data_IF_485963563871
#
_entry.id   IF_485963563871
#
_cell.length_a   1.000
_cell.length_b   1.000
_cell.length_c   1.000
_cell.angle_alpha   90.00
_cell.angle_beta   90.00
_cell.angle_gamma   90.00
#
_symmetry.space_group_name_H-M   'P 1'
#
loop_
_entity.id
_entity.type
_entity.pdbx_description
1 polymer ?
#
# COMPACT_ATOMS: atom_id res chain seq x y z
N UNK A 1 -2.11 -31.68 17.58
CA UNK A 1 -3.31 -32.47 17.80
C UNK A 1 -4.63 -31.61 18.50
N UNK A 2 -5.86 -31.76 18.48
CA UNK A 2 -6.70 -31.31 19.17
C UNK A 2 -6.34 -30.89 20.69
N UNK A 3 -6.33 -29.60 20.32
CA UNK A 3 -6.13 -29.30 22.26
C UNK A 3 -4.63 -28.13 22.44
N UNK A 4 -3.52 -28.84 21.69
CA UNK A 4 -2.87 -28.00 21.34
C UNK A 4 -2.60 -26.09 20.83
N UNK A 5 -1.85 -25.78 21.83
CA UNK A 5 -2.05 -24.04 21.49
C UNK A 5 -1.43 -24.08 20.33
N UNK A 6 -1.79 -23.38 19.23
CA UNK A 6 -1.68 -22.50 17.97
C UNK A 6 -0.76 -20.99 18.47
N UNK A 7 0.36 -21.42 18.17
CA UNK A 7 1.82 -20.02 18.36
C UNK A 7 1.63 -19.44 16.79
N UNK A 8 1.09 -18.08 17.11
CA UNK A 8 1.23 -17.51 15.99
C UNK A 8 1.79 -15.95 16.35
N UNK A 9 2.78 -15.12 15.40
CA UNK A 9 2.87 -13.93 15.60
C UNK A 9 2.22 -13.14 14.74
N UNK A 10 1.49 -12.52 16.06
CA UNK A 10 0.55 -11.38 15.67
C UNK A 10 1.02 -10.23 15.37
N UNK A 11 0.00 -9.33 14.37
CA UNK A 11 0.59 -7.53 14.47
C UNK A 11 -0.12 -6.71 15.42
N UNK A 12 0.62 -5.87 16.06
CA UNK A 12 0.14 -4.96 17.38
C UNK A 12 0.29 -4.13 16.57
N UNK A 13 -0.46 -2.60 17.36
CA UNK A 13 -0.66 -1.22 16.80
C UNK A 13 -0.19 -0.87 15.87
N UNK A 14 -1.24 -1.44 14.81
CA UNK A 14 -1.78 -1.00 13.32
C UNK A 14 -0.38 -2.05 12.44
N UNK A 15 0.38 -2.87 12.88
CA UNK A 15 1.47 -3.63 12.41
C UNK A 15 3.00 -3.10 13.16
N UNK A 16 3.15 -1.64 14.00
CA UNK A 16 4.42 -1.01 14.62
C UNK A 16 4.90 -2.09 15.05
N UNK A 17 4.42 -3.11 15.91
CA UNK A 17 4.78 -3.94 17.55
C UNK A 17 4.48 -5.61 16.34
N UNK A 18 5.41 -6.66 16.73
CA UNK A 18 4.95 -7.90 16.61
C UNK A 18 5.05 -8.36 18.08
N UNK A 19 4.25 -9.41 18.32
CA UNK A 19 3.75 -10.17 19.37
C UNK A 19 3.65 -11.88 18.96
N UNK A 20 4.51 -12.58 19.70
CA UNK A 20 3.72 -13.69 19.82
C UNK A 20 2.91 -14.42 20.60
N UNK A 21 1.94 -14.72 20.61
CA UNK A 21 0.90 -15.36 21.09
C UNK A 21 0.34 -17.11 21.26
N UNK A 22 0.25 -17.05 22.11
CA UNK A 22 -0.48 -18.60 22.46
C UNK A 22 -2.01 -18.69 22.27
N UNK A 23 -2.73 -19.33 21.17
CA UNK A 23 -4.38 -19.32 20.98
C UNK A 23 -4.64 -20.46 21.56
N UNK A 24 -5.22 -20.52 23.14
CA UNK A 24 -5.98 -21.65 23.05
C UNK A 24 -7.67 -21.88 23.09
N UNK A 25 -7.48 -22.64 22.00
CA UNK A 25 -9.06 -22.83 21.40
C UNK A 25 -9.08 -23.54 20.53
N UNK A 26 -10.08 -24.41 20.69
CA UNK A 26 -10.75 -25.66 20.39
C UNK A 26 -11.04 -25.72 18.37
N UNK A 27 -11.54 -24.04 18.19
CA UNK A 27 -11.70 -23.73 17.00
C UNK A 27 -10.95 -22.34 16.53
N UNK A 28 -9.82 -22.16 16.20
CA UNK A 28 -9.24 -21.14 16.16
C UNK A 28 -9.45 -20.33 14.83
N UNK A 29 -9.71 -19.51 15.14
CA UNK A 29 -10.06 -18.25 14.21
C UNK A 29 -9.27 -17.22 13.89
N UNK A 30 -8.18 -17.32 12.62
CA UNK A 30 -7.15 -16.20 12.65
C UNK A 30 -6.87 -16.08 10.87
N UNK A 31 -6.74 -14.50 10.90
CA UNK A 31 -6.50 -13.80 9.93
C UNK A 31 -5.18 -13.76 9.48
N UNK A 32 -4.85 -13.77 8.71
CA UNK A 32 -3.41 -13.15 7.61
C UNK A 32 -3.17 -12.09 7.30
N UNK A 33 -2.31 -11.52 7.92
CA UNK A 33 -2.12 -9.88 7.14
C UNK A 33 -1.37 -10.13 5.69
N UNK A 34 -2.38 -9.62 5.02
CA UNK A 34 -1.51 -8.81 3.83
C UNK A 34 -0.06 -8.85 2.84
N UNK A 35 -0.05 -9.87 2.39
CA UNK A 35 2.05 -9.44 1.99
C UNK A 35 2.84 -9.97 2.87
N UNK A 36 2.12 -11.13 3.98
CA UNK A 36 3.07 -11.79 4.76
C UNK A 36 3.48 -13.35 4.56
N UNK A 37 2.59 -13.85 3.16
CA UNK A 37 3.42 -15.48 2.89
C UNK A 37 3.48 -15.27 1.12
N UNK A 38 4.17 -15.64 1.30
CA UNK A 38 4.70 -15.84 -0.55
C UNK A 38 3.36 -16.58 -1.20
N UNK A 39 2.93 -16.31 -2.34
CA UNK A 39 2.27 -17.50 -2.94
C UNK A 39 3.25 -18.08 -3.96
N UNK A 40 3.54 -18.99 -2.99
CA UNK A 40 4.21 -19.84 -3.83
C UNK A 40 3.07 -21.06 -5.15
N UNK A 41 3.25 -20.83 -6.36
CA UNK A 41 2.55 -21.11 -7.33
C UNK A 41 2.90 -22.91 -7.57
N UNK A 42 1.60 -23.53 -6.77
CA UNK A 42 1.75 -24.82 -6.93
C UNK A 42 1.16 -25.49 -7.76
N UNK A 43 1.59 -27.02 -8.51
CA UNK A 43 1.30 -27.25 -9.75
C UNK A 43 0.04 -26.54 -9.96
N UNK A 44 -0.59 -26.46 -10.92
CA UNK A 44 -1.96 -25.91 -11.61
C UNK A 44 -3.26 -26.84 -10.78
N UNK A 45 -4.19 -26.18 -10.14
CA UNK A 45 -4.92 -27.03 -9.60
C UNK A 45 -5.75 -27.92 -10.56
N UNK A 46 -5.57 -29.25 -10.39
CA UNK A 46 -6.82 -30.30 -11.23
C UNK A 46 -8.09 -29.61 -10.94
N UNK A 47 -8.68 -30.19 -11.54
CA UNK A 47 -10.10 -29.79 -12.05
C UNK A 47 -11.01 -29.31 -10.63
N UNK A 48 -11.38 -28.56 -10.16
CA UNK A 48 -12.18 -28.32 -9.25
C UNK A 48 -13.73 -28.43 -9.33
N UNK A 49 -14.36 -28.94 -8.57
CA UNK A 49 -15.45 -29.49 -8.97
C UNK A 49 -16.08 -28.20 -7.82
N UNK A 50 -17.22 -27.20 -8.72
CA UNK A 50 -17.46 -26.18 -8.28
C UNK A 50 -19.35 -26.44 -8.06
N UNK A 51 -19.46 -27.05 -6.58
CA UNK A 51 -20.86 -26.85 -6.34
C UNK A 51 -21.22 -25.27 -5.88
N UNK A 52 -22.50 -25.27 -6.31
CA UNK A 52 -23.17 -23.98 -6.08
C UNK A 52 -24.06 -24.30 -4.78
N UNK A 53 -23.56 -22.97 -3.63
CA UNK A 53 -24.55 -23.41 -2.57
C UNK A 53 -25.12 -22.12 -2.50
N UNK A 54 -26.66 -21.75 -2.37
CA UNK A 54 -27.44 -21.20 -1.82
C UNK A 54 -27.40 -21.08 -0.35
N UNK A 55 -27.44 -19.74 0.05
CA UNK A 55 -27.49 -19.68 1.18
C UNK A 55 -28.47 -19.27 1.88
N UNK A 56 -29.57 -19.46 3.07
CA UNK A 56 -30.64 -18.99 3.49
C UNK A 56 -30.32 -18.12 4.31
N UNK A 57 -31.06 -16.99 3.68
CA UNK A 57 -30.90 -15.42 4.52
C UNK A 57 -32.13 -15.33 5.57
N UNK A 58 -32.22 -15.27 6.81
CA UNK A 58 -33.26 -14.11 7.31
C UNK A 58 -33.58 -13.51 7.42
N UNK A 59 -34.21 -12.49 7.55
CA UNK A 59 -34.55 -10.59 7.80
C UNK A 59 -33.40 -10.32 8.69
N UNK A 60 -33.21 -11.14 9.37
CA UNK A 60 -31.96 -10.19 10.18
C UNK A 60 -30.29 -10.18 10.12
N UNK A 61 -30.37 -11.00 8.88
CA UNK A 61 -28.99 -11.52 8.01
C UNK A 61 -29.11 -9.70 7.26
N UNK A 62 -30.21 -9.53 6.76
CA UNK A 62 -30.30 -8.11 5.66
C UNK A 62 -30.57 -7.06 6.35
N UNK A 63 -30.75 -6.68 7.87
CA UNK A 63 -30.73 -5.57 8.25
C UNK A 63 -29.69 -4.65 8.21
N UNK A 64 -28.41 -4.73 7.55
CA UNK A 64 -27.47 -4.25 7.34
C UNK A 64 -26.50 -4.40 6.14
N UNK A 65 -27.11 -3.58 4.95
CA UNK A 65 -27.08 -3.48 3.49
C UNK A 65 -25.84 -2.20 3.18
N UNK A 66 -25.19 -2.70 1.85
CA UNK A 66 -24.30 -2.47 1.20
C UNK A 66 -25.32 -1.03 0.18
N UNK A 67 -25.68 0.06 0.28
CA UNK A 67 -26.32 1.14 0.36
C UNK A 67 -25.44 1.56 -1.08
N UNK A 68 -24.44 2.02 -1.23
CA UNK A 68 -23.61 2.34 -2.30
C UNK A 68 -22.19 1.63 -2.02
N UNK A 69 -21.37 1.22 -3.13
CA UNK A 69 -19.80 1.11 -3.48
C UNK A 69 -19.09 2.15 -4.08
N UNK A 70 -18.91 3.08 -3.49
CA UNK A 70 -17.98 4.02 -4.45
C UNK A 70 -16.64 3.17 -5.17
N UNK A 71 -16.93 3.17 -6.17
CA UNK A 71 -15.98 2.47 -7.41
C UNK A 71 -14.53 3.43 -7.02
N UNK A 72 -13.65 3.33 -7.25
CA UNK A 72 -12.59 3.79 -7.81
C UNK A 72 -12.97 4.59 -9.43
N UNK A 73 -12.97 5.70 -9.32
CA UNK A 73 -13.25 6.95 -10.79
C UNK A 73 -11.66 6.72 -11.52
N UNK A 74 -11.42 5.61 -12.01
CA UNK A 74 -9.79 5.56 -12.43
C UNK A 74 -9.92 4.04 -12.71
N UNK A 75 -9.06 3.46 -14.18
CA UNK A 75 -8.85 1.99 -14.75
C UNK A 75 -7.61 2.30 -14.09
N UNK A 76 -7.03 3.04 -12.91
CA UNK A 76 -5.64 2.44 -12.54
C UNK A 76 -4.99 1.32 -11.76
N UNK A 77 -3.74 0.79 -11.95
CA UNK A 77 -3.59 0.07 -10.73
C UNK A 77 -3.98 0.19 -9.20
N UNK A 78 -4.71 -0.52 -8.71
CA UNK A 78 -5.10 -0.41 -7.66
C UNK A 78 -3.59 -0.41 -6.24
N UNK A 79 -3.66 0.24 -5.09
CA UNK A 79 -2.18 0.63 -4.37
C UNK A 79 -1.69 -0.91 -3.95
N UNK A 80 -3.00 -1.61 -3.47
CA UNK A 80 -2.67 -2.80 -2.98
C UNK A 80 -1.93 -4.02 -3.55
N UNK A 81 -2.05 -3.78 -5.02
CA UNK A 81 -1.78 -4.77 -5.98
C UNK A 81 -0.57 -3.79 -7.06
N UNK A 82 -0.22 -2.42 -6.89
CA UNK A 82 0.86 -2.27 -7.34
C UNK A 82 2.08 -2.84 -7.57
N UNK A 83 2.93 -2.92 -8.17
CA UNK A 83 4.29 -3.25 -8.45
C UNK A 83 5.46 -2.31 -8.11
N UNK A 84 4.82 -0.79 -8.88
CA UNK A 84 5.59 0.24 -8.85
C UNK A 84 4.48 1.03 -8.04
N UNK A 85 4.52 2.29 -7.23
CA UNK A 85 4.00 2.93 -6.52
C UNK A 85 4.96 4.54 -6.57
N UNK A 86 4.27 5.30 -7.02
CA UNK A 86 5.01 7.13 -6.59
C UNK A 86 3.72 7.77 -5.80
N UNK A 87 4.30 8.17 -5.10
CA UNK A 87 4.27 8.35 -3.59
C UNK A 87 4.27 10.19 -3.39
N UNK A 88 3.15 11.00 -3.25
CA UNK A 88 3.80 12.25 -2.41
C UNK A 88 3.32 12.38 -1.14
N UNK A 89 4.00 13.52 -0.81
CA UNK A 89 3.63 13.83 0.33
C UNK A 89 3.31 15.20 0.40
N UNK A 90 3.37 16.32 1.51
CA UNK A 90 3.70 17.64 1.59
C UNK A 90 4.59 18.36 0.57
N UNK A 91 5.32 18.00 0.78
CA UNK A 91 5.98 18.53 -0.23
C UNK A 91 6.36 18.91 -1.52
N UNK A 92 5.22 17.88 -2.17
CA UNK A 92 4.18 18.23 -3.69
C UNK A 92 3.88 19.51 -3.88
N UNK A 93 3.37 20.25 -2.56
CA UNK A 93 3.76 21.83 -2.53
C UNK A 93 1.85 22.59 -2.57
N UNK A 94 1.02 21.58 -3.37
CA UNK A 94 -0.37 21.39 -3.74
C UNK A 94 -0.94 20.39 -3.83
N UNK A 95 -2.50 20.38 -4.35
CA UNK A 95 -3.10 19.61 -5.00
C UNK A 95 -2.37 19.43 -6.80
N UNK A 96 -2.03 20.13 -7.69
CA UNK A 96 -1.80 20.89 -8.67
C UNK A 96 -0.49 20.07 -9.02
N UNK A 97 0.21 20.14 -7.63
CA UNK A 97 1.61 19.65 -7.49
C UNK A 97 1.93 18.40 -7.91
N UNK A 98 0.75 17.36 -7.91
CA UNK A 98 0.73 16.22 -8.08
C UNK A 98 0.53 15.59 -9.49
N UNK A 99 0.26 16.84 -10.40
CA UNK A 99 0.86 16.57 -12.18
C UNK A 99 1.97 15.77 -12.34
N UNK A 100 2.76 15.85 -11.70
CA UNK A 100 4.05 15.36 -12.38
C UNK A 100 4.11 14.14 -11.58
N UNK A 101 3.79 13.75 -10.57
CA UNK A 101 3.62 12.59 -10.01
C UNK A 101 3.00 11.82 -10.80
N UNK A 102 1.44 12.21 -10.86
CA UNK A 102 0.82 11.42 -11.81
C UNK A 102 1.53 11.03 -13.11
N UNK A 103 2.12 11.84 -13.53
CA UNK A 103 2.90 12.09 -15.00
C UNK A 103 4.18 10.68 -14.70
N UNK A 104 4.82 10.89 -13.90
CA UNK A 104 5.73 9.64 -13.46
C UNK A 104 4.98 8.42 -13.51
N UNK A 105 3.97 8.51 -12.49
CA UNK A 105 2.91 7.00 -12.16
C UNK A 105 3.16 6.42 -13.65
N UNK A 106 2.67 7.51 -14.77
CA UNK A 106 2.03 6.61 -15.96
C UNK A 106 2.77 6.47 -16.56
N UNK A 107 4.51 6.80 -17.13
CA UNK A 107 5.37 6.09 -17.53
C UNK A 107 5.70 4.71 -17.00
N UNK A 108 5.45 4.97 -15.63
CA UNK A 108 6.14 3.34 -14.87
C UNK A 108 4.75 2.68 -14.67
N UNK A 109 3.56 2.96 -15.63
CA UNK A 109 2.84 2.05 -15.51
C UNK A 109 2.27 1.98 -13.67
N UNK A 110 2.91 2.93 -12.93
CA UNK A 110 2.32 2.89 -11.30
C UNK A 110 1.18 3.06 -10.78
N UNK A 111 1.06 2.90 -10.16
CA UNK A 111 -0.05 3.81 -8.95
C UNK A 111 0.39 4.62 -8.34
N UNK A 112 -0.49 5.48 -8.28
CA UNK A 112 0.17 6.67 -7.29
C UNK A 112 -0.91 6.65 -5.95
N UNK A 113 0.39 7.29 -5.02
CA UNK A 113 -0.33 7.16 -3.98
C UNK A 113 0.28 8.39 -2.93
N UNK A 114 -0.51 8.86 -1.45
CA UNK A 114 0.28 9.77 -1.18
C UNK A 114 0.12 9.49 0.57
N UNK A 115 0.76 10.77 1.20
CA UNK A 115 1.00 10.14 2.89
C UNK A 115 -0.45 10.95 3.07
N UNK A 116 -0.69 10.51 4.89
CA UNK A 116 -1.72 11.09 5.47
C UNK A 116 -1.83 12.76 5.15
N UNK A 117 -0.72 13.06 5.50
CA UNK A 117 -0.91 15.15 5.49
C UNK A 117 -1.14 15.36 4.43
N UNK A 118 -1.27 14.81 3.00
CA UNK A 118 -1.83 14.69 1.71
C UNK A 118 -3.61 15.09 1.60
N UNK A 119 -3.81 13.71 2.36
CA UNK A 119 -5.42 13.63 1.81
C UNK A 119 -6.02 14.89 3.10
N UNK A 120 -5.19 14.66 4.21
CA UNK A 120 -5.80 15.62 5.47
C UNK A 120 -5.97 16.99 5.11
N UNK A 121 -5.11 17.47 3.90
CA UNK A 121 -4.78 18.87 3.41
C UNK A 121 -6.23 19.04 2.00
N UNK A 122 -6.68 17.57 1.60
CA UNK A 122 -7.77 17.65 0.37
C UNK A 122 -7.08 18.03 -0.49
N UNK A 123 -5.91 17.23 -0.82
CA UNK A 123 -5.61 17.00 -2.34
C UNK A 123 -5.67 15.61 -3.29
N UNK A 124 -5.27 14.56 -2.17
CA UNK A 124 -6.11 13.38 -3.09
C UNK A 124 -7.02 12.30 -1.76
N UNK A 125 -7.91 11.87 -2.42
CA UNK A 125 -8.96 10.98 -1.79
C UNK A 125 -7.99 10.09 -0.79
N UNK A 126 -8.81 10.13 0.16
CA UNK A 126 -8.51 8.97 0.92
C UNK A 126 -8.05 7.61 0.87
N UNK A 127 -8.77 6.77 -0.18
CA UNK A 127 -8.04 5.73 -1.01
C UNK A 127 -6.75 5.64 -1.70
N UNK A 128 -6.33 6.86 -1.73
CA UNK A 128 -5.04 6.81 -2.15
C UNK A 128 -3.91 6.84 -1.04
N UNK A 129 -4.17 7.14 0.14
CA UNK A 129 -3.21 7.05 0.95
C UNK A 129 -2.86 5.73 2.04
N UNK A 130 -0.96 5.80 1.90
CA UNK A 130 -0.46 4.94 2.27
C UNK A 130 -0.12 5.12 3.82
N UNK A 131 -0.16 3.86 4.02
CA UNK A 131 -0.02 4.61 6.29
C UNK A 131 -0.32 3.11 6.44
N UNK A 132 -0.05 3.38 8.12
CA UNK A 132 -1.19 2.75 9.07
C UNK A 132 -2.86 2.53 8.76
N UNK A 133 -3.33 3.94 9.03
CA UNK A 133 -4.39 4.10 8.46
C UNK A 133 -5.01 4.36 7.11
N UNK A 134 -4.22 3.94 6.17
CA UNK A 134 -4.61 4.16 4.74
C UNK A 134 -4.28 2.43 4.54
N UNK A 135 -4.10 2.39 3.06
CA UNK A 135 -3.61 1.09 2.47
C UNK A 135 -2.17 0.70 2.79
N UNK A 136 -1.98 -0.55 3.05
CA UNK A 136 -0.68 -1.13 3.52
C UNK A 136 -0.27 -1.76 1.96
N UNK A 137 1.07 -1.66 1.62
CA UNK A 137 1.34 -1.57 0.62
C UNK A 137 2.84 -2.68 0.38
N UNK A 138 2.92 -3.30 -0.50
CA UNK A 138 3.87 -4.44 -0.59
C UNK A 138 4.88 -3.95 -2.38
N UNK A 139 5.08 -3.07 -2.70
CA UNK A 139 5.49 -3.21 -3.64
C UNK A 139 6.82 -3.37 -4.36
N UNK A 140 6.75 -3.69 -5.50
CA UNK A 140 8.61 -4.13 -5.96
C UNK A 140 9.42 -2.67 -5.69
N UNK A 141 9.11 -1.37 -5.96
CA UNK A 141 9.77 -0.08 -5.59
C UNK A 141 8.49 1.15 -5.34
N UNK A 142 8.62 1.71 -4.20
CA UNK A 142 8.19 2.64 -3.56
C UNK A 142 8.81 3.99 -3.54
N UNK A 143 8.35 4.64 -5.03
CA UNK A 143 9.17 6.44 -5.22
C UNK A 143 8.46 7.62 -3.76
N UNK A 144 9.39 7.77 -3.29
CA UNK A 144 8.46 8.91 -2.02
C UNK A 144 8.87 10.04 -2.48
N UNK A 145 7.85 10.23 -2.49
CA UNK A 145 8.31 11.91 -3.48
C UNK A 145 8.09 13.24 -2.36
N UNK A 146 8.89 14.49 -1.30
CA UNK A 146 8.39 15.33 -0.35
C UNK A 146 7.36 14.12 0.60
N UNK A 147 7.96 13.32 0.89
CA UNK A 147 6.95 12.07 2.31
C UNK A 147 8.43 12.43 3.49
N UNK A 148 8.01 13.12 4.56
CA UNK A 148 8.85 12.78 5.29
C UNK A 148 9.55 11.52 6.22
N UNK A 149 8.27 10.48 6.31
CA UNK A 149 8.54 9.39 6.61
C UNK A 149 8.10 8.99 8.06
N UNK A 150 7.21 9.97 8.61
CA UNK A 150 6.71 8.79 10.19
C UNK A 150 6.13 7.76 10.15
N UNK A 151 6.37 7.56 11.36
CA UNK A 151 6.32 5.61 12.04
C UNK A 151 4.86 5.24 11.13
N UNK A 152 3.78 6.47 11.45
CA UNK A 152 2.67 6.19 10.61
C UNK A 152 2.64 5.55 8.92
N UNK A 153 2.97 6.49 8.12
CA UNK A 153 3.67 6.44 7.14
C UNK A 153 4.02 5.14 6.61
N UNK A 154 5.10 4.57 7.33
CA UNK A 154 6.31 3.69 7.47
C UNK A 154 5.90 2.16 7.40
N UNK A 155 4.58 2.32 8.64
CA UNK A 155 4.18 1.42 8.95
C UNK A 155 3.53 0.40 7.56
N UNK A 156 2.49 1.48 6.76
CA UNK A 156 2.51 1.42 5.51
C UNK A 156 3.52 0.55 4.33
N UNK A 157 4.10 0.87 4.78
CA UNK A 157 5.30 0.22 3.29
C UNK A 157 6.42 -0.80 3.76
N UNK A 158 5.90 -1.62 5.32
CA UNK A 158 6.96 -2.67 5.47
C UNK A 158 7.13 -3.82 4.44
N UNK A 159 6.04 -3.83 3.40
CA UNK A 159 6.27 -5.03 2.76
C UNK A 159 6.71 -4.22 1.11
N UNK A 160 7.29 -3.02 1.04
CA UNK A 160 8.14 -2.65 0.04
C UNK A 160 9.75 -3.52 0.12
N UNK A 161 9.59 -3.33 -1.37
CA UNK A 161 11.37 -4.30 -1.58
C UNK A 161 12.50 -3.04 -1.63
N UNK A 162 11.84 -2.19 -2.25
CA UNK A 162 12.76 -0.96 -2.37
C UNK A 162 12.18 0.25 -2.52
N UNK A 163 12.28 0.92 -1.44
CA UNK A 163 12.14 2.22 -1.94
C UNK A 163 13.64 3.65 -2.21
N UNK A 164 12.92 4.28 -2.53
CA UNK A 164 13.40 5.65 -3.48
C UNK A 164 12.96 6.64 -2.39
N UNK A 165 13.66 7.70 -2.06
CA UNK A 165 13.28 8.46 -1.73
C UNK A 165 14.10 9.93 -2.01
N UNK A 166 13.12 11.04 -1.98
CA UNK A 166 13.35 12.02 -2.64
C UNK A 166 12.70 12.92 -1.78
N UNK A 167 13.35 13.93 -1.38
CA UNK A 167 13.02 15.16 -0.46
C UNK A 167 14.49 16.33 -0.43
N UNK A 168 14.01 17.23 -0.48
CA UNK A 168 14.70 18.48 -0.05
C UNK A 168 15.51 18.49 1.37
N UNK A 169 14.83 18.00 2.64
CA UNK A 169 15.59 17.69 3.80
C UNK A 169 16.28 16.60 3.83
N UNK A 170 17.66 16.12 3.65
CA UNK A 170 18.12 15.12 3.79
C UNK A 170 18.34 14.81 5.39
N UNK A 171 17.76 15.30 6.42
CA UNK A 171 17.36 14.77 7.46
C UNK A 171 15.90 14.12 7.42
N UNK A 172 15.38 14.04 6.77
CA UNK A 172 13.78 13.72 6.80
C UNK A 172 13.89 12.02 6.89
N UNK A 173 13.31 11.77 8.15
CA UNK A 173 13.22 10.14 8.62
C UNK A 173 13.51 9.30 7.71
N UNK A 174 12.55 9.71 6.32
CA UNK A 174 12.74 8.51 5.28
C UNK A 174 13.76 8.38 4.55
N UNK A 175 14.77 8.69 4.57
CA UNK A 175 15.99 8.85 3.99
C UNK A 175 16.85 7.93 4.60
N UNK A 176 16.63 7.27 6.25
CA UNK A 176 17.24 6.43 6.97
C UNK A 176 16.54 5.31 6.94
N UNK A 177 15.26 5.00 6.02
CA UNK A 177 14.78 4.07 5.60
C UNK A 177 14.46 3.89 4.33
N UNK A 178 15.15 4.29 3.57
CA UNK A 178 15.48 4.10 2.03
C UNK A 178 16.46 3.22 1.65
N UNK A 179 16.51 2.23 0.38
CA UNK A 179 17.41 2.38 -0.52
C UNK A 179 18.23 2.88 -1.19
N UNK A 180 17.26 3.95 -1.99
CA UNK A 180 18.16 5.20 -2.67
C UNK A 180 17.71 6.76 -2.07
N UNK A 181 18.64 7.30 -2.00
CA UNK A 181 18.36 8.96 -1.40
C UNK A 181 18.38 9.94 -2.92
N UNK A 182 17.85 10.48 -3.04
CA UNK A 182 17.97 12.12 -3.59
C UNK A 182 17.86 12.65 -3.27
N UNK A 183 19.06 13.40 -2.64
CA UNK A 183 18.62 15.57 -1.72
C UNK A 183 18.63 16.20 -2.98
N UNK A 184 16.88 16.84 -2.96
CA UNK A 184 17.04 17.88 -4.26
C UNK A 184 15.53 17.83 -4.20
N UNK A 185 14.65 19.10 -5.14
CA UNK A 185 13.64 19.75 -5.34
C UNK A 185 13.06 18.73 -5.71
N UNK A 186 11.97 18.74 -5.57
CA UNK A 186 10.88 17.64 -6.20
C UNK A 186 10.47 17.82 -7.78
N UNK A 187 10.60 19.39 -7.70
CA UNK A 187 10.18 20.27 -9.21
C UNK A 187 11.12 20.28 -10.30
N UNK A 188 12.81 19.74 -9.60
CA UNK A 188 13.65 19.41 -10.90
C UNK A 188 13.93 18.45 -11.05
N UNK A 189 13.96 17.44 -10.33
CA UNK A 189 14.08 16.28 -9.80
C UNK A 189 13.03 14.87 -10.69
N UNK A 190 11.87 15.68 -10.04
CA UNK A 190 10.95 14.33 -11.12
C UNK A 190 10.48 14.65 -12.75
N UNK A 191 10.77 15.93 -13.30
CA UNK A 191 11.03 16.24 -14.85
C UNK A 191 12.00 15.70 -14.99
N UNK A 192 12.98 15.96 -14.39
CA UNK A 192 14.46 15.18 -15.15
C UNK A 192 14.21 13.29 -15.36
N UNK A 193 13.66 12.71 -14.39
CA UNK A 193 13.32 11.64 -13.96
C UNK A 193 12.04 10.96 -15.34
N UNK A 194 11.31 11.57 -15.43
CA UNK A 194 10.26 11.94 -16.72
C UNK A 194 10.94 11.98 -18.16
N UNK A 195 12.02 12.79 -17.97
CA UNK A 195 12.70 12.66 -19.42
C UNK A 195 13.67 11.73 -19.68
N UNK A 196 14.35 11.50 -18.70
CA UNK A 196 14.93 10.07 -18.67
C UNK A 196 14.07 8.73 -19.06
N UNK A 197 13.35 8.68 -18.54
CA UNK A 197 11.99 7.66 -18.89
C UNK A 197 11.72 7.42 -20.31
N UNK A 198 11.59 8.85 -20.80
CA UNK A 198 10.97 8.78 -22.13
C UNK A 198 12.05 8.38 -23.38
N UNK A 199 13.20 8.71 -22.91
CA UNK A 199 14.69 8.68 -23.81
C UNK A 199 14.85 7.14 -23.48
N UNK A 200 14.74 6.51 -22.41
CA UNK A 200 14.94 4.96 -22.39
C UNK A 200 13.96 4.44 -22.94
N UNK A 201 12.68 4.52 -23.04
CA UNK A 201 11.48 4.02 -24.05
C UNK A 201 11.51 4.07 -25.46
N UNK A 202 12.34 5.19 -26.57
CA UNK A 202 12.24 5.16 -27.72
C UNK A 202 13.46 3.67 -28.19
#
# INVERSE_FOLDING_TARGET
SPGDPVTVTRHRWGGSLLEEARLHSRRPLITVAPHTVPIDGGPEPAEMDIAPFMARLDPQDQAVRVVDRIGRSGGGVSLGDAKVIVSGGRGVGSKEGFAIIEEVAGLLGAAVGCSRAVTSAGWRPHSDQVGQTGTKVAPDLYMACGISGATQHMAGLKGAKRILAINSDPQAPIMLNADYVVVGDLKEVLPAIAAEIRKQRR
#
